data_IF_306927679621
#
_entry.id   IF_306927679621
#
_cell.length_a   1.000
_cell.length_b   1.000
_cell.length_c   1.000
_cell.angle_alpha   90.00
_cell.angle_beta   90.00
_cell.angle_gamma   90.00
#
_symmetry.space_group_name_H-M   'P 1'
#
loop_
_entity.id
_entity.type
_entity.pdbx_description
1 polymer ?
#
# COMPACT_ATOMS: atom_id res chain seq x y z
N UNK A 1 13.02 -17.11 1.17
CA UNK A 1 12.36 -16.96 0.35
C UNK A 1 13.43 -16.31 -0.74
N UNK A 2 13.25 -16.60 -2.05
CA UNK A 2 13.78 -16.33 -3.05
C UNK A 2 13.84 -15.10 -3.30
N UNK A 3 15.29 -14.41 -4.13
CA UNK A 3 15.53 -12.59 -3.93
C UNK A 3 14.17 -12.59 -4.70
N UNK A 4 14.41 -13.13 -5.97
CA UNK A 4 13.82 -12.82 -7.15
C UNK A 4 12.03 -12.92 -7.22
N UNK A 5 11.48 -13.75 -6.30
CA UNK A 5 9.88 -13.39 -5.90
C UNK A 5 9.79 -11.89 -4.65
N UNK A 6 10.88 -11.93 -4.23
CA UNK A 6 10.46 -10.79 -3.36
C UNK A 6 10.62 -9.07 -4.51
N UNK A 7 11.51 -9.14 -5.36
CA UNK A 7 12.05 -8.49 -6.44
C UNK A 7 10.44 -8.51 -7.37
N UNK A 8 9.32 -9.39 -7.61
CA UNK A 8 8.19 -9.71 -8.24
C UNK A 8 7.54 -9.15 -7.46
N UNK A 9 7.59 -9.50 -6.26
CA UNK A 9 6.33 -8.76 -5.59
C UNK A 9 5.94 -7.22 -5.31
N UNK A 10 7.89 -6.83 -5.20
CA UNK A 10 8.06 -4.89 -5.68
C UNK A 10 7.14 -4.79 -6.97
N UNK A 11 7.03 -5.13 -7.79
CA UNK A 11 6.89 -5.37 -9.47
C UNK A 11 5.36 -5.20 -9.52
N UNK A 12 4.56 -6.40 -9.59
CA UNK A 12 3.13 -7.12 -9.43
C UNK A 12 2.35 -6.28 -8.69
N UNK A 13 3.05 -5.88 -7.20
CA UNK A 13 2.23 -5.16 -6.47
C UNK A 13 1.31 -3.76 -7.07
N UNK A 14 2.31 -2.61 -7.66
CA UNK A 14 1.48 -1.76 -8.16
C UNK A 14 1.07 -1.86 -9.38
N UNK A 15 1.39 -2.83 -9.99
CA UNK A 15 1.19 -2.96 -11.54
C UNK A 15 -0.23 -3.90 -10.73
N UNK A 16 -0.20 -4.68 -10.24
CA UNK A 16 -1.65 -5.38 -9.70
C UNK A 16 -2.92 -4.24 -9.51
N UNK A 17 -2.41 -3.24 -8.64
CA UNK A 17 -3.07 -2.13 -8.65
C UNK A 17 -3.63 -1.28 -9.17
N UNK A 18 -3.07 -0.82 -10.41
CA UNK A 18 -3.40 -0.45 -11.83
C UNK A 18 -4.43 -1.55 -12.60
N UNK A 19 -3.91 -2.89 -12.82
CA UNK A 19 -5.16 -4.02 -13.26
C UNK A 19 -6.44 -3.81 -12.63
N UNK A 20 -6.59 -3.35 -11.41
CA UNK A 20 -7.85 -3.64 -10.16
C UNK A 20 -8.62 -2.01 -11.10
N UNK A 21 -7.48 -1.00 -10.90
CA UNK A 21 -8.23 0.15 -11.32
C UNK A 21 -8.81 -0.11 -13.03
N UNK A 22 -8.26 -0.60 -13.75
CA UNK A 22 -8.35 -1.06 -15.31
C UNK A 22 -10.32 -1.65 -15.19
N UNK A 23 -10.40 -2.32 -14.05
CA UNK A 23 -11.21 -3.58 -14.12
C UNK A 23 -12.12 -3.13 -13.63
N UNK A 24 -12.35 -2.28 -12.08
CA UNK A 24 -13.37 -1.44 -11.12
C UNK A 24 -12.64 -0.06 -10.95
N UNK A 25 -14.01 0.53 -10.36
CA UNK A 25 -13.54 1.42 -9.61
C UNK A 25 -12.83 1.46 -8.56
N UNK A 26 -11.73 2.62 -8.59
CA UNK A 26 -10.35 2.61 -7.60
C UNK A 26 -10.31 3.88 -7.62
N UNK A 27 -10.45 4.36 -6.62
CA UNK A 27 -10.39 6.10 -6.31
C UNK A 27 -9.21 6.83 -6.11
N UNK A 28 -8.31 7.79 -6.75
CA UNK A 28 -7.66 8.37 -6.88
C UNK A 28 -6.92 8.16 -5.56
N UNK A 29 -7.49 8.58 -4.63
CA UNK A 29 -6.57 8.59 -3.23
C UNK A 29 -5.94 7.55 -3.22
N UNK A 30 -6.81 6.25 -3.19
CA UNK A 30 -6.31 5.11 -2.71
C UNK A 30 -4.94 4.58 -3.91
N UNK A 31 -5.34 5.15 -5.14
CA UNK A 31 -4.08 4.53 -5.60
C UNK A 31 -2.65 5.89 -5.55
N UNK A 32 -3.04 6.77 -4.94
CA UNK A 32 -2.16 7.75 -4.16
C UNK A 32 -1.37 7.11 -2.99
N UNK A 33 -2.14 6.74 -2.03
CA UNK A 33 -1.58 5.88 -0.78
C UNK A 33 -0.76 4.87 -1.07
N UNK A 34 -1.22 3.94 -2.33
CA UNK A 34 -0.66 2.56 -2.80
C UNK A 34 0.80 3.90 -3.38
N UNK A 35 1.14 4.86 -3.71
CA UNK A 35 2.10 5.16 -4.61
C UNK A 35 2.75 5.67 -3.69
N UNK A 36 2.39 6.14 -2.32
CA UNK A 36 3.45 6.88 -1.47
C UNK A 36 4.02 5.34 -0.41
N UNK A 37 3.13 4.04 -0.54
CA UNK A 37 3.77 2.90 0.25
C UNK A 37 5.00 1.88 -0.53
N UNK A 38 4.77 2.22 -1.85
CA UNK A 38 5.72 2.13 -2.95
C UNK A 38 6.94 2.15 -2.82
N UNK A 39 6.80 3.67 -3.09
CA UNK A 39 8.01 4.77 -3.05
C UNK A 39 8.64 4.43 -1.35
N UNK A 40 7.70 4.44 -0.62
CA UNK A 40 8.31 4.12 1.04
C UNK A 40 9.16 2.73 0.98
N UNK A 41 8.58 1.75 0.43
CA UNK A 41 8.99 0.03 0.20
C UNK A 41 10.28 0.86 -0.58
N UNK A 42 10.53 0.88 -1.91
CA UNK A 42 11.76 1.39 -2.55
C UNK A 42 12.71 1.84 -1.72
N UNK A 43 12.33 2.91 -1.54
CA UNK A 43 13.94 3.74 -0.28
C UNK A 43 14.35 3.28 0.20
N UNK A 44 13.11 2.25 1.34
CA UNK A 44 13.93 1.30 2.36
C UNK A 44 14.55 0.24 1.56
N UNK A 45 14.35 -0.67 0.72
CA UNK A 45 14.80 -1.45 -0.16
C UNK A 45 16.45 -1.46 -0.42
N UNK A 46 16.63 0.38 -0.96
CA UNK A 46 17.52 0.55 -1.28
C UNK A 46 18.62 1.35 -0.85
N UNK A 47 17.93 1.96 0.79
CA UNK A 47 19.01 2.71 1.46
C UNK A 47 19.08 1.77 3.12
N UNK A 48 18.29 1.13 3.71
CA UNK A 48 18.48 0.13 4.80
C UNK A 48 19.83 -0.52 5.11
N UNK A 49 20.32 -1.12 6.43
CA UNK A 49 21.24 -2.23 6.24
C UNK A 49 20.69 -3.16 7.39
N UNK A 50 20.86 -4.36 7.45
CA UNK A 50 21.84 -5.05 6.20
C UNK A 50 21.28 -5.47 5.26
N UNK A 51 21.98 -5.70 4.00
CA UNK A 51 21.04 -5.65 2.92
C UNK A 51 20.89 -7.08 2.53
N UNK A 52 20.86 -7.77 3.16
CA UNK A 52 19.94 -9.27 2.82
C UNK A 52 18.65 -8.84 3.42
N UNK A 53 18.20 -8.10 4.02
CA UNK A 53 16.56 -8.07 5.20
C UNK A 53 15.71 -7.06 4.67
N UNK A 54 16.29 -6.27 3.74
CA UNK A 54 16.02 -4.62 3.31
C UNK A 54 14.85 -4.92 2.67
N UNK A 55 14.93 -5.83 1.77
CA UNK A 55 13.82 -6.05 0.58
C UNK A 55 12.30 -6.18 1.36
N UNK A 56 12.75 -7.62 2.15
CA UNK A 56 11.28 -7.79 2.88
C UNK A 56 10.88 -7.04 3.97
N UNK A 57 11.62 -6.24 4.31
CA UNK A 57 11.57 -5.17 4.94
C UNK A 57 10.84 -3.81 4.67
N UNK A 58 11.57 -3.41 3.51
CA UNK A 58 10.78 -2.71 2.54
C UNK A 58 8.94 -3.19 2.32
N UNK A 59 9.14 -4.02 1.62
CA UNK A 59 8.08 -4.96 1.57
C UNK A 59 6.72 -4.73 2.68
N UNK A 60 7.20 -4.89 4.34
CA UNK A 60 6.41 -5.25 5.24
C UNK A 60 5.83 -3.11 5.47
N UNK A 61 7.01 -2.80 5.78
CA UNK A 61 6.48 -1.52 5.88
C UNK A 61 6.17 -0.38 5.11
N UNK A 62 6.12 -0.59 3.91
CA UNK A 62 5.69 0.04 2.40
C UNK A 62 4.16 -0.59 2.09
N UNK A 63 4.18 -1.94 2.52
CA UNK A 63 2.75 -2.14 2.03
C UNK A 63 2.11 -1.61 3.30
N UNK A 64 2.14 -1.90 4.57
CA UNK A 64 1.81 -1.51 5.90
C UNK A 64 1.05 0.15 5.78
N UNK A 65 2.60 0.44 4.87
CA UNK A 65 1.65 2.28 4.99
C UNK A 65 0.55 2.52 4.07
N UNK A 66 0.60 1.50 3.20
CA UNK A 66 -0.25 1.93 1.65
C UNK A 66 -1.68 1.38 2.08
N UNK A 67 -1.49 0.51 2.83
CA UNK A 67 -2.84 -0.02 3.50
C UNK A 67 -3.57 0.64 4.65
N UNK A 68 -2.75 1.13 5.13
CA UNK A 68 -3.17 2.20 6.54
C UNK A 68 -3.64 3.85 5.69
N UNK A 69 -3.14 3.88 4.78
CA UNK A 69 -3.54 5.42 3.98
C UNK A 69 -4.72 4.76 3.18
N UNK A 70 -4.84 3.91 2.56
CA UNK A 70 -6.12 3.43 1.89
C UNK A 70 -7.07 3.39 3.10
N UNK A 71 -7.24 2.56 4.20
CA UNK A 71 -7.76 2.58 5.05
C UNK A 71 -8.48 3.84 5.81
N UNK A 72 -7.21 4.92 5.74
CA UNK A 72 -7.27 6.23 6.47
C UNK A 72 -8.55 6.95 5.40
N UNK A 73 -8.32 6.80 4.34
CA UNK A 73 -8.55 7.74 3.49
C UNK A 73 -10.18 7.10 2.62
N UNK A 74 -9.86 5.78 2.96
CA UNK A 74 -11.10 5.12 3.11
C UNK A 74 -12.82 4.97 3.67
N UNK A 75 -12.07 5.02 5.39
CA UNK A 75 -13.12 5.76 6.62
C UNK A 75 -13.14 7.01 6.64
N UNK A 76 -12.57 8.17 5.72
CA UNK A 76 -12.43 9.82 5.75
C UNK A 76 -11.80 10.15 7.40
N UNK A 77 -10.98 9.76 7.82
CA UNK A 77 -9.89 10.00 8.85
C UNK A 77 -9.18 11.26 8.49
N UNK A 78 -10.21 12.38 7.93
CA UNK A 78 -9.60 13.41 7.59
C UNK A 78 -8.43 14.26 9.13
N UNK A 79 -7.24 14.41 8.81
CA UNK A 79 -6.36 15.08 9.42
C UNK A 79 -7.09 16.63 9.88
N UNK A 80 -7.50 16.67 11.02
CA UNK A 80 -8.42 17.89 11.07
C UNK A 80 -7.33 19.09 11.24
N UNK A 81 -6.94 19.89 10.56
CA UNK A 81 -5.61 21.51 10.88
C UNK A 81 -6.61 22.23 11.32
N UNK A 82 -7.52 21.90 11.05
CA UNK A 82 -9.01 23.14 12.15
C UNK A 82 -10.08 21.88 12.67
N UNK A 83 -9.83 22.08 13.99
CA UNK A 83 -11.16 21.13 14.74
C UNK A 83 -12.57 21.40 14.11
N UNK A 84 -13.05 21.81 13.45
CA UNK A 84 -14.15 22.13 12.94
C UNK A 84 -14.67 22.16 11.88
N UNK A 85 -13.65 21.92 10.77
CA UNK A 85 -14.11 21.43 9.42
C UNK A 85 -13.31 19.80 9.20
N UNK A 86 -14.32 19.06 9.20
CA UNK A 86 -14.74 18.23 8.23
C UNK A 86 -14.31 18.10 6.69
N UNK A 87 -13.39 17.85 6.17
CA UNK A 87 -12.64 18.51 5.31
C UNK A 87 -13.61 17.31 4.23
N UNK A 88 -13.70 15.95 4.65
CA UNK A 88 -13.88 14.91 3.40
C UNK A 88 -14.82 13.88 4.07
N UNK A 89 -16.07 14.04 4.50
CA UNK A 89 -16.75 12.51 5.12
C UNK A 89 -17.44 12.12 3.79
N UNK A 90 -16.84 10.79 4.24
CA UNK A 90 -17.39 9.58 3.03
C UNK A 90 -18.34 8.31 3.79
N UNK A 91 -20.00 9.41 3.54
CA UNK A 91 -20.95 8.08 3.68
C UNK A 91 -21.31 7.20 2.87
N UNK A 92 -20.20 6.88 1.83
CA UNK A 92 -20.52 6.07 0.62
C UNK A 92 -20.56 4.40 0.81
N UNK A 93 -20.81 3.69 0.08
CA UNK A 93 -20.25 2.22 -0.15
C UNK A 93 -18.77 2.31 -0.26
N UNK A 94 -17.69 1.84 0.51
CA UNK A 94 -16.34 1.36 -0.48
C UNK A 94 -16.06 0.88 -1.68
N UNK A 95 -16.20 1.16 -3.01
CA UNK A 95 -15.57 0.64 -3.99
C UNK A 95 -14.72 -0.52 -3.75
N UNK A 96 -15.70 -2.06 -4.34
CA UNK A 96 -14.53 -2.98 -4.27
C UNK A 96 -13.44 -3.28 -4.96
N UNK A 97 -13.09 -2.38 -5.72
CA UNK A 97 -12.08 -1.88 -6.23
C UNK A 97 -11.10 -1.05 -5.17
N UNK A 98 -11.42 -0.78 -4.26
CA UNK A 98 -10.74 -0.08 -3.32
C UNK A 98 -9.80 -1.58 -2.14
N UNK A 99 -11.24 -1.89 -2.05
CA UNK A 99 -10.77 -3.12 -1.41
C UNK A 99 -9.88 -4.31 -1.86
N UNK A 100 -9.97 -4.30 -3.17
CA UNK A 100 -9.19 -5.50 -3.99
C UNK A 100 -7.43 -5.00 -3.62
N UNK A 101 -7.25 -3.70 -4.04
CA UNK A 101 -6.32 -2.95 -3.81
C UNK A 101 -5.62 -2.78 -2.39
N UNK A 102 -6.40 -2.54 -1.06
CA UNK A 102 -5.95 -2.98 0.11
C UNK A 102 -5.85 -4.64 0.14
N UNK A 103 -6.22 -5.76 -0.23
CA UNK A 103 -5.99 -6.64 0.36
C UNK A 103 -4.84 -7.06 -0.69
N UNK A 104 -4.66 -6.39 -1.71
CA UNK A 104 -3.18 -6.61 -2.34
C UNK A 104 -2.44 -6.10 -2.15
N UNK A 105 -2.01 -4.52 -1.31
CA UNK A 105 -1.52 -4.49 -0.18
C UNK A 105 -0.84 -5.48 0.73
N UNK A 106 -1.69 -5.75 1.55
CA UNK A 106 -1.49 -6.88 2.64
C UNK A 106 -0.65 -7.75 2.50
N UNK A 107 -1.24 -8.85 1.19
CA UNK A 107 -0.76 -9.53 0.45
C UNK A 107 0.80 -9.29 0.70
N UNK A 108 1.14 -8.08 -0.86
CA UNK A 108 2.50 -7.44 -0.53
C UNK A 108 3.16 -7.47 0.54
N UNK A 109 2.51 -7.62 1.58
CA UNK A 109 3.50 -7.48 3.35
C UNK A 109 3.60 -9.02 3.80
N UNK A 110 2.94 -9.74 3.49
CA UNK A 110 2.63 -11.04 4.09
C UNK A 110 4.33 -11.67 3.20
N UNK A 111 4.42 -11.72 2.04
CA UNK A 111 5.17 -11.91 0.95
C UNK A 111 6.75 -11.21 2.09
N UNK A 112 6.58 -10.14 2.47
CA UNK A 112 7.36 -9.77 3.02
C UNK A 112 8.15 -9.84 3.93
N UNK A 113 6.82 -10.61 5.57
CA UNK A 113 6.71 -11.27 6.33
C UNK A 113 7.44 -12.97 5.84
N UNK A 114 7.14 -13.60 5.08
CA UNK A 114 7.54 -14.88 4.60
C UNK A 114 9.02 -14.69 3.91
N UNK A 115 9.43 -13.85 3.44
CA UNK A 115 10.79 -12.94 3.32
C UNK A 115 11.73 -13.23 4.34
N UNK A 116 11.38 -12.47 5.34
CA UNK A 116 12.31 -12.50 6.62
C UNK A 116 11.81 -13.97 7.76
N UNK A 117 11.42 -14.62 7.57
CA UNK A 117 11.31 -16.32 7.67
C UNK A 117 12.41 -17.05 7.07
#
# INVERSE_FOLDING_TARGET
>A
MPRSVLIAAYVAWPLGAVVVRLLTRVRRRCLAAIGVGWIAALVLATTATPAERVIPIGLIVGSGIAATLCLATARGVTFTFAQDETYWVYDGKIPVGDRLVEVLSVLAGVVGVIGLA
#
